data_IF_381096750091
#
_entry.id   IF_381096750091
#
_cell.length_a   1.000
_cell.length_b   1.000
_cell.length_c   1.000
_cell.angle_alpha   90.00
_cell.angle_beta   90.00
_cell.angle_gamma   90.00
#
_symmetry.space_group_name_H-M   'P 1'
#
loop_
_entity.id
_entity.type
_entity.pdbx_description
1 polymer ?
#
# COMPACT_ATOMS: atom_id res chain seq x y z
N UNK A 1 21.48 6.03 -17.11
CA UNK A 1 20.51 5.48 -18.32
C UNK A 1 19.29 5.43 -17.59
N UNK A 2 17.93 5.23 -18.10
CA UNK A 2 16.46 4.95 -17.32
C UNK A 2 16.77 3.69 -18.01
N UNK A 3 16.31 2.61 -16.59
CA UNK A 3 16.29 1.66 -16.90
C UNK A 3 14.53 0.93 -17.10
N UNK A 4 14.56 0.40 -18.41
CA UNK A 4 12.86 -0.39 -18.80
C UNK A 4 12.74 -2.11 -18.84
N UNK A 5 11.31 -2.29 -17.26
CA UNK A 5 11.45 -3.67 -17.45
C UNK A 5 9.94 -3.31 -17.54
N UNK A 6 9.39 -4.02 -18.53
CA UNK A 6 8.41 -4.42 -18.89
C UNK A 6 7.09 -3.58 -19.50
N UNK A 7 8.06 -1.76 -20.27
CA UNK A 7 7.57 -0.83 -20.39
C UNK A 7 7.57 -0.02 -19.56
N UNK A 8 7.86 -0.17 -18.44
CA UNK A 8 7.97 0.80 -17.64
C UNK A 8 9.30 1.40 -17.08
N UNK A 9 9.38 2.30 -17.17
CA UNK A 9 10.75 3.35 -17.21
C UNK A 9 10.64 3.60 -15.87
N UNK A 10 12.15 3.23 -15.69
CA UNK A 10 12.76 3.98 -13.69
C UNK A 10 13.80 4.63 -13.80
N UNK A 11 13.48 5.96 -13.37
CA UNK A 11 13.85 7.38 -13.40
C UNK A 11 15.34 7.16 -12.55
N UNK A 12 15.50 6.38 -11.90
CA UNK A 12 16.48 5.83 -10.66
C UNK A 12 17.12 4.91 -11.16
N UNK A 13 18.31 4.41 -10.26
CA UNK A 13 19.16 3.71 -10.19
C UNK A 13 18.49 2.41 -10.22
N UNK A 14 18.12 1.46 -10.49
CA UNK A 14 17.73 0.20 -10.18
C UNK A 14 18.58 -0.90 -9.58
N UNK A 15 18.57 -0.99 -8.47
CA UNK A 15 19.93 -1.69 -8.20
C UNK A 15 19.85 -3.27 -8.24
N UNK A 16 21.26 -3.86 -8.23
CA UNK A 16 20.78 -5.55 -8.01
C UNK A 16 19.61 -6.29 -6.96
N UNK A 17 19.78 -5.85 -5.80
CA UNK A 17 18.28 -5.95 -5.11
C UNK A 17 17.40 -5.45 -4.97
N UNK A 18 17.42 -4.53 -5.73
CA UNK A 18 15.36 -4.29 -6.27
C UNK A 18 15.13 -4.67 -7.33
N UNK A 19 15.53 -5.47 -7.89
CA UNK A 19 15.30 -6.47 -8.60
C UNK A 19 14.66 -7.74 -8.16
N UNK A 20 14.90 -8.38 -7.05
CA UNK A 20 13.90 -9.34 -6.47
C UNK A 20 12.62 -8.99 -5.65
N UNK A 21 12.21 -7.49 -6.13
CA UNK A 21 10.67 -6.56 -5.67
C UNK A 21 10.36 -6.52 -7.08
N UNK A 22 11.47 -5.71 -8.23
CA UNK A 22 10.92 -5.57 -9.64
C UNK A 22 11.72 -6.56 -10.57
N UNK A 23 10.99 -7.80 -10.51
CA UNK A 23 11.25 -8.73 -11.55
C UNK A 23 10.22 -8.72 -12.93
N UNK A 24 10.46 -8.83 -13.73
CA UNK A 24 10.10 -9.19 -15.32
C UNK A 24 8.75 -8.72 -15.08
N UNK A 25 8.32 -10.12 -14.43
CA UNK A 25 7.23 -10.46 -14.41
C UNK A 25 6.20 -9.68 -13.29
N UNK A 26 6.94 -8.98 -12.09
CA UNK A 26 6.23 -8.15 -11.69
C UNK A 26 5.90 -6.97 -11.89
N UNK A 27 6.83 -6.31 -12.82
CA UNK A 27 6.33 -5.00 -13.56
C UNK A 27 5.67 -5.16 -14.85
N UNK A 28 5.71 -6.04 -15.24
CA UNK A 28 4.34 -7.16 -16.11
C UNK A 28 3.67 -6.78 -15.55
N UNK A 29 2.96 -7.24 -15.09
CA UNK A 29 1.49 -7.24 -14.02
C UNK A 29 1.34 -5.24 -13.45
N UNK A 30 2.43 -4.70 -12.98
CA UNK A 30 2.44 -3.69 -12.92
C UNK A 30 1.61 -2.76 -13.88
N UNK A 31 2.44 -2.91 -15.11
CA UNK A 31 2.44 -2.42 -16.24
C UNK A 31 0.84 -2.46 -16.57
N UNK A 32 0.36 -3.85 -16.65
CA UNK A 32 -1.19 -3.76 -16.58
C UNK A 32 -1.81 -3.76 -15.82
N UNK A 33 -2.39 -3.46 -14.72
CA UNK A 33 -3.01 -2.64 -13.81
C UNK A 33 -2.78 -1.08 -13.99
N UNK A 34 -1.72 -0.31 -14.69
CA UNK A 34 -1.72 0.57 -14.85
C UNK A 34 -2.60 1.01 -16.23
N UNK A 35 -2.22 0.10 -17.30
CA UNK A 35 -2.57 0.04 -18.98
C UNK A 35 -4.14 0.45 -18.39
N UNK A 36 -5.14 -0.92 -17.31
CA UNK A 36 -6.27 -0.79 -17.14
C UNK A 36 -7.14 -0.09 -16.19
N UNK A 37 -6.44 1.06 -15.06
CA UNK A 37 -6.92 1.52 -14.01
C UNK A 37 -6.38 3.19 -14.41
N UNK A 38 -5.82 3.66 -14.72
CA UNK A 38 -4.86 4.75 -14.33
C UNK A 38 -5.61 6.03 -15.03
N UNK A 39 -6.68 6.04 -16.32
CA UNK A 39 -7.24 6.51 -16.78
C UNK A 39 -8.53 6.50 -15.94
N UNK A 40 -8.76 5.35 -15.40
CA UNK A 40 -10.46 5.78 -14.48
C UNK A 40 -9.60 6.51 -12.69
N UNK A 41 -8.63 6.80 -12.62
CA UNK A 41 -7.85 7.35 -11.62
C UNK A 41 -8.06 8.45 -11.88
N UNK A 42 -7.50 9.25 -13.05
CA UNK A 42 -7.46 10.52 -13.46
C UNK A 42 -9.03 11.18 -13.33
N UNK A 43 -9.58 10.56 -14.09
CA UNK A 43 -11.22 11.07 -14.10
C UNK A 43 -11.76 10.71 -12.70
N UNK A 44 -11.66 10.32 -12.07
CA UNK A 44 -12.09 9.86 -10.54
C UNK A 44 -11.25 11.50 -9.89
N UNK A 45 -10.37 11.94 -10.16
CA UNK A 45 -9.33 12.87 -9.77
C UNK A 45 -10.22 14.55 -10.15
N UNK A 46 -9.76 14.43 -11.08
CA UNK A 46 -10.99 15.55 -11.99
C UNK A 46 -11.96 15.60 -11.52
N UNK A 47 -13.19 14.42 -11.07
CA UNK A 47 -14.16 14.63 -10.33
C UNK A 47 -14.65 14.97 -8.88
N UNK A 48 -13.65 15.17 -8.12
CA UNK A 48 -13.19 15.55 -7.05
C UNK A 48 -13.34 16.84 -6.99
N UNK A 49 -12.28 17.63 -8.19
CA UNK A 49 -12.14 18.76 -8.06
C UNK A 49 -13.62 19.90 -8.47
N UNK A 50 -14.47 18.99 -9.33
CA UNK A 50 -15.63 19.81 -9.95
C UNK A 50 -16.74 19.47 -8.61
N UNK A 51 -16.68 18.48 -7.77
CA UNK A 51 -17.57 18.39 -6.67
C UNK A 51 -17.11 19.23 -5.81
N UNK A 52 -15.84 19.51 -5.61
CA UNK A 52 -15.49 20.35 -4.46
C UNK A 52 -15.85 22.06 -4.88
N UNK A 53 -15.94 22.40 -6.22
CA UNK A 53 -16.34 23.57 -6.58
C UNK A 53 -18.08 23.69 -6.07
N UNK A 54 -18.90 22.51 -6.48
CA UNK A 54 -20.34 22.67 -5.97
C UNK A 54 -20.35 23.00 -4.20
N UNK A 55 -19.41 22.51 -3.52
CA UNK A 55 -19.24 22.72 -1.97
C UNK A 55 -19.46 24.04 -1.88
N UNK A 56 -17.79 24.48 -2.65
CA UNK A 56 -17.75 25.85 -2.73
C UNK A 56 -18.76 26.97 -2.81
N UNK A 57 -19.92 26.72 -3.75
CA UNK A 57 -20.74 27.27 -4.42
C UNK A 57 -22.30 27.42 -3.25
N UNK A 58 -21.50 26.53 -2.27
CA UNK A 58 -22.79 26.71 -1.13
C UNK A 58 -23.44 25.49 -1.14
N UNK A 59 -23.59 24.28 -1.96
CA UNK A 59 -24.26 23.30 -1.72
C UNK A 59 -23.14 22.20 -0.88
N UNK A 60 -24.12 21.79 0.37
CA UNK A 60 -23.44 21.29 1.00
C UNK A 60 -23.80 19.57 0.98
N UNK A 61 -23.02 18.52 0.93
CA UNK A 61 -23.00 17.40 1.16
C UNK A 61 -24.36 16.72 2.00
N UNK A 62 -24.97 16.06 1.16
CA UNK A 62 -25.98 14.93 1.34
C UNK A 62 -25.89 13.44 1.03
N UNK A 63 -27.38 12.83 1.39
CA UNK A 63 -27.12 11.37 1.06
C UNK A 63 -27.65 11.20 -0.77
N UNK A 64 -27.34 10.69 -1.27
CA UNK A 64 -27.65 10.29 -2.41
C UNK A 64 -29.04 10.05 -2.61
N UNK A 65 -30.17 10.47 -3.80
CA UNK A 65 -31.19 9.85 -3.74
C UNK A 65 -31.36 8.86 -4.51
N UNK A 66 -30.72 8.83 -5.50
CA UNK A 66 -29.97 7.63 -6.61
C UNK A 66 -29.73 6.37 -6.19
N UNK A 67 -28.93 5.91 -5.10
CA UNK A 67 -28.58 5.15 -3.77
C UNK A 67 -29.63 4.70 -2.78
N UNK A 68 -30.81 5.32 -2.93
CA UNK A 68 -31.77 4.84 -1.86
C UNK A 68 -32.03 3.41 -1.60
N UNK A 69 -31.98 2.58 -3.31
CA UNK A 69 -32.55 1.32 -3.13
C UNK A 69 -31.33 0.21 -2.42
N UNK A 70 -29.92 0.85 -2.21
CA UNK A 70 -28.92 -0.24 -1.97
C UNK A 70 -28.78 0.37 -0.81
N UNK A 71 -28.96 1.38 -0.07
CA UNK A 71 -29.34 1.61 1.95
C UNK A 71 -30.66 1.07 2.27
N UNK A 72 -31.70 1.07 1.48
CA UNK A 72 -32.60 0.46 2.19
C UNK A 72 -32.94 -1.03 2.02
N UNK A 73 -31.69 -2.07 0.78
CA UNK A 73 -32.34 -3.13 0.38
C UNK A 73 -31.28 -3.84 1.70
N UNK A 74 -31.48 -5.46 1.62
CA UNK A 74 -31.35 -6.41 2.56
C UNK A 74 -30.38 -6.97 1.89
N UNK A 75 -29.18 -7.04 2.35
CA UNK A 75 -28.09 -7.49 1.35
C UNK A 75 -26.65 -6.81 2.76
N UNK A 76 -25.88 -7.85 2.62
CA UNK A 76 -24.52 -7.82 3.25
C UNK A 76 -23.17 -8.06 2.55
N UNK A 77 -22.30 -8.21 3.06
CA UNK A 77 -20.97 -8.15 1.92
C UNK A 77 -20.67 -10.01 2.18
N UNK A 78 -19.47 -10.06 1.12
CA UNK A 78 -19.24 -11.24 1.48
C UNK A 78 -18.63 -11.84 2.59
N UNK A 79 -18.47 -13.26 2.65
CA UNK A 79 -18.21 -13.68 3.76
C UNK A 79 -16.52 -13.59 4.38
N UNK A 80 -16.05 -13.11 5.39
CA UNK A 80 -14.86 -12.51 5.75
C UNK A 80 -13.84 -13.97 6.34
N UNK A 81 -13.04 -13.94 5.58
CA UNK A 81 -12.08 -14.57 6.34
C UNK A 81 -11.77 -15.02 8.28
N UNK A 82 -11.05 -16.15 8.27
CA UNK A 82 -11.57 -16.53 9.65
C UNK A 82 -10.36 -15.68 10.48
N UNK A 83 -9.30 -15.49 10.08
CA UNK A 83 -8.24 -14.33 10.60
C UNK A 83 -8.28 -12.52 10.87
N UNK A 84 -9.51 -12.68 10.13
CA UNK A 84 -10.42 -11.09 9.74
C UNK A 84 -11.46 -11.25 10.87
N UNK A 85 -11.40 -11.82 11.60
CA UNK A 85 -13.25 -12.17 12.57
C UNK A 85 -12.78 -11.61 13.63
N UNK A 86 -12.01 -11.52 14.02
CA UNK A 86 -11.08 -11.45 15.45
C UNK A 86 -9.63 -9.52 15.38
N UNK A 87 -10.26 -8.46 15.57
CA UNK A 87 -9.90 -7.36 15.02
C UNK A 87 -9.53 -6.30 16.52
N UNK A 88 -10.03 -6.97 17.67
CA UNK A 88 -10.47 -6.07 18.70
C UNK A 88 -9.08 -5.03 19.08
N UNK A 89 -8.14 -5.13 18.56
CA UNK A 89 -6.78 -4.45 18.80
C UNK A 89 -5.97 -4.25 17.37
N UNK A 90 -5.60 -3.58 16.81
CA UNK A 90 -4.99 -3.49 15.50
C UNK A 90 -4.07 -2.00 16.22
N UNK A 91 -2.85 -2.80 15.67
CA UNK A 91 -2.00 -1.81 15.77
C UNK A 91 -0.75 -0.78 14.16
N UNK A 92 -0.93 0.16 14.15
CA UNK A 92 -0.10 0.63 12.69
C UNK A 92 1.28 1.37 12.65
N UNK A 93 2.08 1.27 11.68
CA UNK A 93 3.44 1.48 11.79
C UNK A 93 4.22 1.41 10.21
N UNK A 94 5.27 1.96 10.45
CA UNK A 94 6.40 2.22 9.27
C UNK A 94 6.44 0.93 8.55
N UNK A 95 7.22 0.50 6.97
CA UNK A 95 7.35 -0.51 6.60
C UNK A 95 9.06 -0.60 6.90
N UNK A 96 9.39 -0.06 8.07
CA UNK A 96 10.93 -0.53 8.69
C UNK A 96 11.34 -1.64 9.29
N UNK A 97 12.53 -2.26 9.01
CA UNK A 97 12.33 -3.78 8.88
C UNK A 97 12.00 -3.78 10.86
N UNK A 98 13.04 -3.16 11.52
CA UNK A 98 13.04 -3.41 13.03
C UNK A 98 11.26 -3.28 13.67
N UNK A 99 10.79 -2.40 12.76
CA UNK A 99 8.77 -2.14 13.08
C UNK A 99 8.58 -2.55 12.96
N UNK A 100 8.45 -3.45 11.76
CA UNK A 100 7.14 -4.76 11.49
C UNK A 100 7.46 -5.48 12.26
N UNK A 101 9.24 -6.29 12.68
CA UNK A 101 8.95 -7.04 13.31
C UNK A 101 8.49 -6.93 14.92
N UNK A 102 8.80 -5.68 15.47
CA UNK A 102 7.84 -5.16 16.87
C UNK A 102 6.53 -5.21 16.51
N UNK A 103 5.71 -4.48 15.45
CA UNK A 103 4.30 -4.75 15.21
C UNK A 103 3.83 -5.88 14.93
N UNK A 104 4.05 -6.94 14.48
CA UNK A 104 3.89 -8.00 14.63
C UNK A 104 3.94 -8.80 15.38
N UNK A 105 4.66 -8.78 16.45
CA UNK A 105 5.47 -9.11 18.07
C UNK A 105 4.32 -8.69 19.06
N UNK A 106 3.97 -8.02 18.80
CA UNK A 106 2.99 -6.83 19.71
C UNK A 106 1.41 -7.74 19.97
N UNK A 107 1.12 -7.23 21.37
CA UNK A 107 -0.25 -8.17 21.69
C UNK A 107 -1.63 -7.23 21.01
N UNK A 108 -1.56 -7.42 19.42
CA UNK A 108 -2.57 -7.31 18.63
C UNK A 108 -3.51 -8.13 17.83
N UNK A 109 -4.21 -7.81 17.03
CA UNK A 109 -4.64 -8.69 16.31
C UNK A 109 -4.17 -8.62 14.87
N UNK A 110 -4.12 -7.68 14.68
CA UNK A 110 -3.78 -7.13 13.06
C UNK A 110 -2.44 -5.77 13.27
N UNK A 111 -1.53 -6.17 12.41
CA UNK A 111 -0.71 -4.91 12.06
C UNK A 111 -0.91 -4.46 10.92
N UNK A 112 -1.25 -2.95 11.06
CA UNK A 112 -1.41 -2.20 9.41
C UNK A 112 -0.08 -1.55 9.07
N UNK A 113 1.05 -2.34 7.82
CA UNK A 113 2.21 -1.66 7.43
C UNK A 113 2.03 -0.66 6.62
N UNK A 114 2.16 0.52 6.96
CA UNK A 114 1.90 1.80 5.88
C UNK A 114 2.93 2.20 5.38
N UNK A 115 2.42 2.32 3.89
CA UNK A 115 2.99 3.13 2.80
C UNK A 115 2.78 4.37 2.48
N UNK A 116 1.51 4.89 3.22
CA UNK A 116 0.45 6.72 3.79
C UNK A 116 1.53 7.12 4.16
N UNK A 117 0.62 7.82 5.31
CA UNK A 117 0.66 9.04 6.03
C UNK A 117 1.91 8.35 7.42
N UNK A 118 2.87 7.46 7.43
CA UNK A 118 3.24 7.04 8.37
C UNK A 118 4.59 7.26 7.64
N UNK A 119 5.01 7.09 6.48
CA UNK A 119 5.87 6.83 5.45
C UNK A 119 5.94 8.04 4.84
N UNK A 120 7.71 8.76 4.92
CA UNK A 120 8.48 9.81 4.23
C UNK A 120 8.24 8.67 2.33
N UNK A 121 7.79 9.11 1.30
CA UNK A 121 7.87 7.92 0.32
C UNK A 121 9.31 8.01 -0.62
N UNK A 122 9.42 8.13 -0.36
CA UNK A 122 11.07 7.80 -0.99
C UNK A 122 11.48 6.69 -1.26
N UNK A 123 12.23 6.44 -2.88
CA UNK A 123 12.29 5.42 -3.77
C UNK A 123 12.56 3.78 -2.69
N UNK A 124 13.67 4.42 -1.81
CA UNK A 124 14.59 3.48 -0.88
C UNK A 124 13.37 3.14 0.57
N UNK A 125 12.89 3.72 0.95
CA UNK A 125 11.57 3.32 1.83
C UNK A 125 10.09 2.47 1.26
N UNK A 126 10.05 3.00 -0.13
CA UNK A 126 9.14 1.87 -0.89
C UNK A 126 9.49 0.79 -1.10
N UNK A 127 10.64 0.44 -1.75
CA UNK A 127 11.21 -0.82 -2.01
C UNK A 127 11.56 -1.86 -1.29
N UNK A 128 12.11 -1.27 -0.10
CA UNK A 128 12.57 -1.96 1.16
C UNK A 128 11.48 -2.50 2.04
N UNK A 129 10.89 -1.13 1.87
CA UNK A 129 9.19 -1.35 2.44
C UNK A 129 8.68 -2.72 1.57
N UNK A 130 8.55 -3.12 0.95
CA UNK A 130 8.01 -4.33 -0.32
C UNK A 130 8.88 -5.55 0.12
N UNK A 131 10.38 -5.47 0.54
CA UNK A 131 11.16 -6.36 0.94
C UNK A 131 10.92 -6.70 2.28
N UNK A 132 10.42 -5.75 2.95
CA UNK A 132 10.65 -6.12 4.77
C UNK A 132 9.09 -7.09 4.69
N UNK A 133 7.96 -6.50 3.64
CA UNK A 133 6.71 -6.81 4.18
C UNK A 133 6.83 -8.40 3.03
N UNK A 134 7.69 -9.01 1.85
CA UNK A 134 7.76 -10.01 1.42
C UNK A 134 8.41 -11.09 2.22
N UNK A 135 9.53 -10.71 3.49
CA UNK A 135 10.34 -11.66 4.25
C UNK A 135 9.60 -11.56 5.59
N UNK A 136 8.60 -11.03 5.85
CA UNK A 136 7.46 -11.32 7.21
C UNK A 136 6.89 -12.19 6.80
N UNK A 137 5.85 -12.02 5.76
CA UNK A 137 4.94 -12.74 5.20
C UNK A 137 5.77 -14.49 4.86
N UNK A 138 7.18 -14.02 4.13
CA UNK A 138 7.66 -15.49 4.32
C UNK A 138 8.33 -16.04 5.76
N UNK A 139 7.99 -15.88 6.55
CA UNK A 139 8.52 -15.82 8.36
C UNK A 139 10.09 -15.26 7.71
N UNK A 140 10.72 -15.09 7.33
CA UNK A 140 12.70 -15.30 7.43
C UNK A 140 12.67 -13.78 7.39
N UNK A 141 12.18 -12.24 8.20
CA UNK A 141 12.64 -11.38 8.49
C UNK A 141 13.35 -11.25 9.97
N UNK A 142 14.17 -10.74 9.84
CA UNK A 142 14.87 -10.32 10.91
C UNK A 142 15.74 -9.21 10.73
N UNK A 143 16.40 -8.87 12.15
CA UNK A 143 17.28 -7.53 12.11
C UNK A 143 17.89 -7.12 13.18
N UNK A 144 19.10 -7.32 13.34
CA UNK A 144 20.19 -7.09 14.45
C UNK A 144 20.26 -5.75 14.31
N UNK A 145 19.90 -4.93 15.85
CA UNK A 145 20.37 -3.70 15.88
C UNK A 145 21.76 -3.28 16.04
N UNK A 146 22.78 -2.56 15.18
CA UNK A 146 23.89 -2.51 15.52
C UNK A 146 24.61 -1.65 16.37
N UNK A 147 23.93 -1.11 17.38
CA UNK A 147 24.17 -0.33 18.30
C UNK A 147 24.05 -0.77 19.58
N UNK A 148 23.15 -2.12 19.70
CA UNK A 148 22.90 -2.83 21.09
C UNK A 148 23.15 -4.35 20.81
N UNK A 149 23.40 -4.74 19.60
CA UNK A 149 23.93 -6.65 19.01
C UNK A 149 22.73 -7.19 19.49
N UNK A 150 21.09 -6.55 19.61
CA UNK A 150 20.02 -7.27 20.09
C UNK A 150 19.65 -8.08 18.66
N UNK A 151 18.99 -9.06 18.57
CA UNK A 151 18.84 -9.44 17.20
C UNK A 151 17.04 -9.70 17.58
N UNK A 152 16.18 -9.48 16.56
CA UNK A 152 15.03 -9.21 16.88
C UNK A 152 14.50 -10.26 15.30
N UNK A 153 13.31 -10.74 15.60
CA UNK A 153 12.72 -12.41 14.87
C UNK A 153 11.57 -12.65 15.14
N UNK A 154 10.35 -13.20 14.71
CA UNK A 154 8.93 -13.31 14.94
C UNK A 154 8.77 -14.06 15.56
N UNK A 155 7.84 -13.40 16.60
CA UNK A 155 7.15 -15.00 17.03
C UNK A 155 6.36 -15.87 16.67
N UNK A 156 6.41 -17.38 16.99
CA UNK A 156 5.76 -18.13 16.62
C UNK A 156 4.27 -17.99 15.80
N UNK A 157 3.31 -17.17 16.40
CA UNK A 157 2.14 -16.84 15.91
C UNK A 157 2.44 -14.67 15.40
N UNK A 158 2.69 -14.38 14.96
CA UNK A 158 2.51 -12.82 14.78
C UNK A 158 1.27 -11.97 14.47
N UNK A 159 0.73 -11.22 14.49
CA UNK A 159 -0.63 -10.29 14.58
C UNK A 159 -0.74 -10.69 12.27
N UNK A 160 -2.09 -10.58 12.25
CA UNK A 160 -1.93 -10.77 11.19
C UNK A 160 -2.00 -9.47 10.09
N UNK A 161 -0.84 -9.36 8.93
CA UNK A 161 -0.53 -8.24 7.98
C UNK A 161 -1.69 -7.49 7.41
N UNK A 162 -1.57 -6.72 7.45
CA UNK A 162 -2.33 -5.80 6.14
C UNK A 162 -1.41 -4.43 6.09
N UNK A 163 -1.24 -4.52 4.65
CA UNK A 163 -0.74 -2.88 3.73
C UNK A 163 -1.69 -2.08 3.32
N UNK A 164 -1.44 -0.79 4.30
CA UNK A 164 -2.03 0.61 4.18
C UNK A 164 -0.95 0.91 2.46
N UNK A 165 -2.02 1.31 1.43
CA UNK A 165 -1.42 1.71 -0.16
C UNK A 165 -1.35 3.32 -0.11
N UNK A 166 -0.59 4.05 -0.88
CA UNK A 166 -0.68 5.72 -0.83
C UNK A 166 -2.18 5.99 -1.16
N UNK A 167 -2.69 6.81 -1.02
CA UNK A 167 -4.21 7.82 -1.44
C UNK A 167 -3.47 7.95 -2.49
N UNK A 168 -5.49 7.99 -3.59
CA UNK A 168 -5.30 8.08 -4.85
C UNK A 168 -4.65 9.50 -5.57
N UNK A 169 -3.79 10.23 -4.77
CA UNK A 169 -3.85 11.62 -5.31
C UNK A 169 -2.48 11.55 -5.40
N UNK A 170 -1.65 10.39 -5.18
CA UNK A 170 -0.01 10.50 -4.97
C UNK A 170 0.58 9.39 -6.27
N UNK A 171 1.55 10.36 -6.81
CA UNK A 171 1.87 9.51 -7.98
C UNK A 171 3.19 8.63 -7.40
N UNK A 172 3.96 7.95 -8.10
CA UNK A 172 5.16 7.17 -7.59
C UNK A 172 5.99 7.75 -8.98
N UNK A 173 6.78 8.93 -8.48
CA UNK A 173 7.04 9.61 -9.61
C UNK A 173 8.52 9.03 -9.92
N UNK A 174 9.07 7.76 -9.55
CA UNK A 174 10.67 6.95 -10.25
C UNK A 174 9.91 6.37 -10.82
N UNK A 175 8.86 5.85 -11.62
CA UNK A 175 8.41 4.80 -12.23
C UNK A 175 7.38 5.39 -12.88
N UNK A 176 7.96 5.34 -14.57
CA UNK A 176 7.02 6.06 -15.76
C UNK A 176 6.18 5.10 -16.77
N UNK A 177 5.32 5.28 -17.06
CA UNK A 177 4.64 4.24 -17.93
C UNK A 177 3.84 5.82 -19.18
N UNK A 178 4.68 5.32 -20.08
CA UNK A 178 4.50 6.41 -21.60
C UNK A 178 4.99 8.00 -21.11
N UNK A 179 5.93 7.99 -20.03
CA UNK A 179 5.85 9.02 -20.01
C UNK A 179 5.19 9.95 -18.57
N UNK A 180 4.37 8.68 -17.69
CA UNK A 180 3.45 9.38 -16.65
C UNK A 180 3.95 8.87 -15.57
N UNK A 181 4.14 9.39 -14.29
CA UNK A 181 3.62 8.58 -13.15
C UNK A 181 2.76 8.09 -12.65
#
# INVERSE_FOLDING_TARGET
>A
MATTISGLDFIGEVTSADRDILTPEACAFLAGLVDTFAVRRDALLEARAVWQAKIDAGALPDFRTSTKSVRDGDWRVGELPADLLDRRVEITGPVTRKMIINALNADVKVFMADFEDALSPTWRNVIEGQTNMRDAVSRTISFEDPGSGKSYTLDDNPAVLIARVRGLHLNEKNVLKDGKP
#
